data_IF_101152583497
#
_entry.id   IF_101152583497
#
_cell.length_a   1.000
_cell.length_b   1.000
_cell.length_c   1.000
_cell.angle_alpha   90.00
_cell.angle_beta   90.00
_cell.angle_gamma   90.00
#
_symmetry.space_group_name_H-M   'P 1'
#
loop_
_entity.id
_entity.type
_entity.pdbx_description
1 polymer ?
#
# COMPACT_ATOMS: atom_id res chain seq x y z
N UNK A 1 -11.78 17.75 -4.86
CA UNK A 1 -11.47 16.71 -4.09
C UNK A 1 -10.25 16.28 -4.45
N UNK A 2 -9.43 15.45 -3.93
CA UNK A 2 -8.11 15.05 -4.36
C UNK A 2 -8.82 13.42 -4.79
N UNK A 3 -8.22 13.07 -5.57
CA UNK A 3 -8.46 11.31 -6.42
C UNK A 3 -6.58 10.62 -7.05
N UNK A 4 -7.75 9.33 -7.08
CA UNK A 4 -5.93 8.99 -7.63
C UNK A 4 -5.31 9.39 -8.21
N UNK A 5 -3.90 8.91 -9.02
CA UNK A 5 -3.26 9.89 -9.78
C UNK A 5 -3.52 8.57 -10.88
N UNK A 6 -3.20 8.54 -12.27
CA UNK A 6 -3.02 7.17 -13.03
C UNK A 6 -1.75 6.44 -12.39
N UNK A 7 -1.74 5.54 -12.63
CA UNK A 7 -0.38 4.14 -12.17
C UNK A 7 0.98 4.94 -12.62
N UNK A 8 2.25 4.55 -11.88
CA UNK A 8 2.80 5.30 -12.51
C UNK A 8 3.73 6.99 -13.09
N UNK A 9 2.25 7.77 -12.41
CA UNK A 9 2.41 9.01 -12.75
C UNK A 9 3.87 9.80 -12.35
N UNK A 10 3.99 8.92 -10.59
CA UNK A 10 5.44 10.07 -9.99
C UNK A 10 6.99 8.78 -10.44
N UNK A 11 7.91 8.54 -9.55
CA UNK A 11 9.50 8.32 -10.36
C UNK A 11 9.11 7.22 -9.15
N UNK A 12 9.79 6.01 -9.94
CA UNK A 12 9.84 4.75 -8.65
C UNK A 12 10.69 4.92 -7.60
N UNK A 13 10.89 3.96 -6.68
CA UNK A 13 11.78 3.56 -5.69
C UNK A 13 13.32 3.14 -6.01
N UNK A 14 14.17 4.22 -6.04
CA UNK A 14 15.40 4.05 -6.98
C UNK A 14 16.37 3.19 -6.91
N UNK A 15 15.86 2.24 -5.63
CA UNK A 15 16.69 0.96 -5.07
C UNK A 15 16.17 -0.54 -5.83
N UNK A 16 14.48 -0.04 -5.91
CA UNK A 16 13.46 -1.32 -6.27
C UNK A 16 13.10 -1.12 -7.49
N UNK A 17 12.92 0.09 -7.99
CA UNK A 17 11.65 0.35 -9.34
C UNK A 17 10.43 0.29 -9.31
N UNK A 18 9.82 0.10 -8.03
CA UNK A 18 8.27 -0.08 -7.39
C UNK A 18 7.92 1.24 -7.76
N UNK A 19 6.80 1.62 -8.11
CA UNK A 19 6.54 2.70 -8.37
C UNK A 19 4.99 2.72 -7.00
N UNK A 20 4.63 3.85 -6.91
CA UNK A 20 3.05 4.05 -5.93
C UNK A 20 3.30 3.00 -4.47
N UNK A 21 4.10 3.17 -4.03
CA UNK A 21 4.28 2.28 -2.82
C UNK A 21 3.74 3.46 -1.90
N UNK A 22 3.75 4.48 -1.99
CA UNK A 22 3.28 5.61 -0.79
C UNK A 22 2.43 6.63 -1.59
N UNK A 23 1.05 6.56 -0.76
CA UNK A 23 -0.01 7.55 -1.47
C UNK A 23 -0.68 6.86 -2.49
N UNK A 24 -1.29 7.54 -3.38
CA UNK A 24 -2.67 6.92 -3.94
C UNK A 24 -3.78 6.37 -3.71
N UNK A 25 -3.34 4.84 -3.06
CA UNK A 25 -4.00 3.88 -2.75
C UNK A 25 -3.45 3.20 -1.36
N UNK A 26 -4.11 2.93 -0.07
CA UNK A 26 -3.62 1.85 0.41
C UNK A 26 -3.98 0.57 -0.27
N UNK A 27 -2.73 0.08 0.30
CA UNK A 27 -2.83 -1.41 -0.03
C UNK A 27 -2.49 -2.47 0.97
N UNK A 28 -3.89 -3.46 0.50
CA UNK A 28 -4.15 -4.58 1.66
C UNK A 28 -2.89 -6.00 1.60
N UNK A 29 -2.12 -6.37 2.77
CA UNK A 29 -1.63 -6.86 3.13
C UNK A 29 -2.39 -7.95 3.57
N UNK A 30 -1.39 -9.61 3.41
CA UNK A 30 -1.94 -10.78 3.95
C UNK A 30 -2.15 -10.99 5.46
N UNK A 31 -0.71 -10.04 6.22
CA UNK A 31 -0.63 -9.50 7.27
C UNK A 31 -1.88 -9.35 8.26
N UNK A 32 -2.51 -9.49 9.25
CA UNK A 32 -3.02 -9.11 10.31
C UNK A 32 -2.82 -8.70 11.54
N UNK A 33 -3.39 -7.46 11.85
CA UNK A 33 -2.65 -6.70 13.38
C UNK A 33 -3.04 -8.03 14.71
N UNK A 34 -2.39 -8.20 15.17
CA UNK A 34 -2.37 -8.68 16.39
C UNK A 34 -3.27 -8.18 17.29
N UNK A 35 -3.61 -7.19 17.87
CA UNK A 35 -4.47 -6.75 18.64
C UNK A 35 -6.01 -6.70 17.88
N UNK A 36 -6.25 -7.00 16.61
CA UNK A 36 -7.60 -6.58 15.83
C UNK A 36 -8.09 -7.69 15.25
N UNK A 37 -7.01 -8.45 15.09
CA UNK A 37 -7.13 -9.80 13.81
C UNK A 37 -7.66 -8.94 12.44
N UNK A 38 -7.85 -8.03 12.89
CA UNK A 38 -8.14 -7.23 10.83
C UNK A 38 -6.57 -7.24 9.86
N UNK A 39 -7.01 -7.23 8.82
CA UNK A 39 -5.95 -7.35 7.85
C UNK A 39 -5.23 -5.93 7.48
N UNK A 40 -3.87 -5.89 7.77
CA UNK A 40 -3.17 -4.70 7.76
C UNK A 40 -3.42 -4.03 6.44
N UNK A 41 -2.86 -2.58 5.94
CA UNK A 41 -2.86 -2.20 5.06
C UNK A 41 -1.64 -1.28 5.05
N UNK A 42 -0.79 -0.86 4.02
CA UNK A 42 0.44 0.31 4.02
C UNK A 42 0.32 1.31 2.53
N UNK A 43 0.85 1.86 3.13
CA UNK A 43 1.56 3.16 2.22
C UNK A 43 0.60 4.30 2.04
N UNK A 44 -0.53 4.37 2.63
CA UNK A 44 -1.20 5.50 2.55
C UNK A 44 -1.61 5.78 1.57
N UNK A 45 -2.73 6.71 1.13
CA UNK A 45 -3.88 7.30 -0.29
C UNK A 45 -4.00 8.42 0.16
N UNK A 46 -4.71 8.99 -1.21
CA UNK A 46 -5.09 10.52 -1.87
C UNK A 46 -5.52 11.06 -0.35
N UNK A 47 -6.44 9.99 0.84
CA UNK A 47 -7.12 10.71 1.39
C UNK A 47 -6.50 11.46 2.71
N UNK A 48 -5.28 10.72 2.94
CA UNK A 48 -4.03 10.81 3.48
C UNK A 48 -3.39 11.90 3.88
N UNK A 49 -3.13 12.49 4.56
CA UNK A 49 -2.27 13.41 5.37
C UNK A 49 -0.54 12.38 4.80
N UNK A 50 1.04 13.23 5.19
CA UNK A 50 1.70 12.95 5.37
C UNK A 50 2.47 11.96 5.64
N UNK A 51 1.72 11.97 7.22
CA UNK A 51 2.43 11.13 8.02
C UNK A 51 1.91 9.67 8.01
N UNK A 52 0.89 9.11 7.31
CA UNK A 52 0.14 8.39 7.02
C UNK A 52 1.08 7.53 5.57
N UNK A 53 1.30 8.36 4.77
CA UNK A 53 1.90 7.92 3.56
C UNK A 53 3.64 7.96 3.70
N UNK A 54 3.79 7.11 4.79
CA UNK A 54 5.20 6.79 5.00
C UNK A 54 5.63 4.88 5.02
N UNK A 55 6.94 4.91 4.38
CA UNK A 55 6.98 3.16 3.87
C UNK A 55 6.71 2.20 5.30
N UNK A 56 6.84 3.02 6.77
CA UNK A 56 6.64 2.26 8.34
C UNK A 56 5.32 1.80 8.85
N UNK A 57 4.44 3.02 8.06
CA UNK A 57 2.97 2.82 8.63
C UNK A 57 2.04 1.85 8.34
N UNK A 58 1.39 1.37 9.09
CA UNK A 58 0.23 0.21 9.25
C UNK A 58 -1.03 0.75 9.82
N UNK A 59 -1.92 0.11 9.38
CA UNK A 59 -3.56 0.77 9.84
C UNK A 59 -4.34 -0.54 9.42
N UNK A 60 -5.11 -0.81 10.70
CA UNK A 60 -5.48 -2.09 10.45
C UNK A 60 -7.12 -1.55 9.88
N UNK A 61 -7.19 -2.18 8.80
CA UNK A 61 -8.69 -1.75 7.90
C UNK A 61 -9.54 -3.04 8.46
N UNK A 62 -10.84 -2.79 8.65
CA UNK A 62 -11.67 -4.16 8.63
C UNK A 62 -12.47 -4.56 7.17
N UNK A 63 -12.75 -3.37 6.69
CA UNK A 63 -13.86 -3.43 5.24
C UNK A 63 -13.40 -2.64 3.95
N UNK A 64 -13.32 -2.50 2.53
CA UNK A 64 -12.65 -1.74 1.44
C UNK A 64 -13.28 -0.27 1.96
N UNK A 65 -12.36 0.43 1.41
CA UNK A 65 -13.09 1.81 0.69
C UNK A 65 -12.44 2.10 -0.81
N UNK A 66 -13.27 3.11 -0.63
CA UNK A 66 -12.77 4.18 -2.34
C UNK A 66 -11.14 4.15 -2.59
N UNK A 67 -10.47 4.29 -1.59
CA UNK A 67 -9.14 4.44 -1.66
C UNK A 67 -8.33 2.90 -1.31
N UNK A 68 -8.92 2.00 -1.02
CA UNK A 68 -8.57 0.50 -1.39
C UNK A 68 -8.07 0.32 -2.50
N UNK A 69 -6.79 -0.31 -2.48
CA UNK A 69 -5.80 -1.35 -3.81
C UNK A 69 -5.15 -2.51 -2.81
N UNK A 70 -4.44 -2.78 -3.86
CA UNK A 70 -3.80 -4.02 -3.90
C UNK A 70 -2.69 -4.13 -4.66
N UNK A 71 -1.50 -4.70 -4.22
CA UNK A 71 -0.53 -5.58 -5.64
C UNK A 71 -0.73 -6.82 -5.16
N UNK A 72 -0.01 -7.77 -6.23
CA UNK A 72 -0.04 -8.97 -6.00
C UNK A 72 1.59 -9.42 -6.31
N UNK A 73 1.71 -10.49 -5.36
CA UNK A 73 3.22 -11.04 -5.24
C UNK A 73 3.35 -12.34 -5.93
N UNK A 74 4.34 -12.61 -6.50
CA UNK A 74 4.49 -14.23 -7.00
C UNK A 74 5.48 -14.49 -6.39
N UNK A 75 5.79 -15.78 -6.01
CA UNK A 75 6.57 -16.75 -4.89
C UNK A 75 7.81 -16.98 -6.07
N UNK A 76 8.68 -16.05 -6.17
CA UNK A 76 9.45 -17.36 -7.56
C UNK A 76 10.60 -18.79 -6.54
N UNK A 77 10.31 -19.59 -8.02
CA UNK A 77 11.00 -20.71 -7.50
C UNK A 77 12.73 -20.74 -6.92
N UNK A 78 13.35 -20.59 -6.19
CA UNK A 78 15.13 -20.88 -5.99
C UNK A 78 15.46 -21.48 -6.63
N UNK A 79 16.15 -20.43 -7.64
CA UNK A 79 16.89 -21.46 -9.00
C UNK A 79 18.10 -22.46 -7.74
N UNK A 80 18.30 -23.55 -8.27
CA UNK A 80 19.22 -24.12 -7.32
C UNK A 80 20.65 -24.00 -7.55
#
# INVERSE_FOLDING_TARGET
>A
KDTTAPVKQFPPSPKLGLCDMIGNVVEWCRDRSASRGRYIVRGGSYLEGESACRIRERFDMGSATEDSGFRVCLEMPRSG
#
